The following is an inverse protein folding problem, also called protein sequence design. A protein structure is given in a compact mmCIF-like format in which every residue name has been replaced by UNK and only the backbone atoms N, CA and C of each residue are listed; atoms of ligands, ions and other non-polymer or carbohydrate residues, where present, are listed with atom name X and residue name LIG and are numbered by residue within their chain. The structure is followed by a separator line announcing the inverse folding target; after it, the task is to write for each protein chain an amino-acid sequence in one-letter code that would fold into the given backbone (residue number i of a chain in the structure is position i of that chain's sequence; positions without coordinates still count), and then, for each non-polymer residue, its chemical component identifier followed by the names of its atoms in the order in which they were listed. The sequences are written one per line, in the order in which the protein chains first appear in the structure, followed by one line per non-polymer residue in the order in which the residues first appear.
data_IF_569506306117
#
_entry.id   IF_569506306117
#
_cell.length_a   1.000
_cell.length_b   1.000
_cell.length_c   1.000
_cell.angle_alpha   90.00
_cell.angle_beta   90.00
_cell.angle_gamma   90.00
#
_symmetry.space_group_name_H-M   'P 1'
#
loop_
_entity.id
_entity.type
_entity.pdbx_description
1 polymer ?
#
# COMPACT_ATOMS: atom_id res chain seq x y z
N UNK A 1 -1.29 -15.66 30.64
CA UNK A 1 -2.30 -14.57 30.27
C UNK A 1 -1.53 -13.43 29.23
N UNK A 2 0.02 -13.40 29.24
CA UNK A 2 1.27 -12.60 28.52
C UNK A 2 1.12 -12.96 27.12
N UNK A 3 0.89 -14.60 26.46
CA UNK A 3 1.62 -15.15 25.04
C UNK A 3 -0.18 -14.36 24.14
N UNK A 4 -1.04 -14.20 24.63
CA UNK A 4 -1.90 -14.10 23.74
C UNK A 4 -1.82 -12.15 23.17
N UNK A 5 -1.34 -11.38 24.54
CA UNK A 5 -1.06 -10.35 23.93
C UNK A 5 0.05 -10.20 23.27
N UNK A 6 1.22 -10.80 22.79
CA UNK A 6 1.97 -10.63 21.90
C UNK A 6 1.12 -11.37 20.72
N UNK A 7 0.80 -12.20 20.82
CA UNK A 7 -0.10 -12.99 19.52
C UNK A 7 -0.61 -12.08 18.61
N UNK A 8 -1.70 -10.95 19.51
CA UNK A 8 -2.93 -10.14 18.98
C UNK A 8 -1.92 -8.70 18.49
N UNK A 9 -1.07 -8.52 19.00
CA UNK A 9 0.01 -7.68 18.62
C UNK A 9 0.84 -7.89 17.42
N UNK A 10 0.86 -9.03 17.29
CA UNK A 10 1.88 -9.80 16.15
C UNK A 10 1.42 -9.87 14.85
N UNK A 11 -0.24 -9.96 14.88
CA UNK A 11 -1.38 -10.20 13.96
C UNK A 11 -1.35 -8.79 13.77
N UNK A 12 -2.18 -7.80 14.89
CA UNK A 12 -2.48 -6.82 14.73
C UNK A 12 -1.16 -5.63 13.90
N UNK A 13 0.03 -5.89 13.98
CA UNK A 13 1.36 -5.64 12.73
C UNK A 13 1.26 -6.17 11.59
N UNK A 14 0.95 -7.33 11.52
CA UNK A 14 0.94 -8.27 9.95
C UNK A 14 -0.57 -7.64 9.46
N UNK A 15 -1.88 -7.31 9.71
CA UNK A 15 -2.83 -6.59 9.09
C UNK A 15 -2.59 -5.32 8.84
N UNK A 16 -2.00 -4.56 9.44
CA UNK A 16 -1.28 -3.45 9.49
C UNK A 16 -0.42 -3.41 8.43
N UNK A 17 0.80 -4.15 8.09
CA UNK A 17 1.71 -4.35 7.08
C UNK A 17 0.80 -4.72 5.65
N UNK A 18 0.02 -6.00 5.50
CA UNK A 18 -0.82 -5.70 4.53
C UNK A 18 -1.81 -5.07 4.04
N UNK A 19 -2.02 -4.23 4.84
CA UNK A 19 -3.04 -3.01 4.35
C UNK A 19 -2.46 -1.71 3.77
N UNK A 20 -1.09 -1.30 4.56
CA UNK A 20 -0.13 -0.54 3.72
C UNK A 20 0.13 -0.87 2.60
N UNK A 21 0.89 -1.90 2.36
CA UNK A 21 1.23 -2.88 0.86
C UNK A 21 0.09 -2.71 -0.11
N UNK A 22 -1.39 -3.00 0.18
CA UNK A 22 -2.44 -3.40 -0.28
C UNK A 22 -2.24 -1.87 -0.99
N UNK A 23 -2.58 -0.85 0.23
CA UNK A 23 -3.09 0.88 -0.19
C UNK A 23 -1.55 1.16 -1.49
N UNK A 24 -0.67 1.17 -0.97
CA UNK A 24 0.46 1.43 -1.82
C UNK A 24 0.37 0.91 -3.31
N UNK A 25 -0.09 -0.35 -3.64
CA UNK A 25 -0.10 -1.25 -4.45
C UNK A 25 -1.79 -0.01 -5.65
N UNK A 26 -2.75 -0.28 -4.97
CA UNK A 26 -4.24 0.42 -4.94
C UNK A 26 -3.72 2.39 -5.52
N UNK A 27 -2.67 2.88 -4.75
CA UNK A 27 -2.41 4.27 -5.54
C UNK A 27 -1.57 3.85 -6.45
N UNK A 28 -0.61 3.43 -5.95
CA UNK A 28 0.58 3.08 -7.56
C UNK A 28 -0.18 2.79 -8.78
N UNK A 29 -0.67 1.63 -8.48
CA UNK A 29 -1.23 1.42 -9.98
C UNK A 29 -2.65 0.77 -9.95
N UNK A 30 -3.16 1.71 -8.96
CA UNK A 30 -4.87 1.59 -9.07
C UNK A 30 -5.31 2.82 -10.05
N UNK A 31 -6.90 2.94 -9.78
CA UNK A 31 -7.70 4.54 -10.64
C UNK A 31 -7.02 5.95 -10.31
N UNK A 32 -6.13 6.12 -8.74
CA UNK A 32 -5.73 7.41 -8.48
C UNK A 32 -4.23 7.35 -9.75
N UNK A 33 -3.51 6.18 -9.74
CA UNK A 33 -2.21 6.34 -10.85
C UNK A 33 -2.57 7.37 -11.99
N UNK A 34 -3.72 7.01 -12.68
CA UNK A 34 -4.17 7.84 -13.88
C UNK A 34 -3.89 9.24 -13.66
N UNK A 35 -4.17 9.93 -12.38
CA UNK A 35 -3.83 11.26 -12.64
C UNK A 35 -2.50 11.72 -12.55
N UNK A 36 -1.33 10.92 -12.68
CA UNK A 36 -0.14 10.96 -12.60
C UNK A 36 0.01 11.53 -13.79
N UNK A 37 0.96 12.67 -14.47
CA UNK A 37 1.46 13.37 -15.73
C UNK A 37 2.56 11.96 -16.10
N UNK A 38 1.82 11.73 -17.45
CA UNK A 38 3.14 10.73 -17.99
C UNK A 38 4.07 11.93 -18.33
N UNK A 39 5.17 11.52 -17.85
CA UNK A 39 6.54 12.64 -17.80
C UNK A 39 7.15 12.17 -19.45
N UNK A 40 6.73 11.75 -20.23
CA UNK A 40 7.47 11.14 -21.53
C UNK A 40 6.26 11.54 -22.23
N UNK A 41 5.05 12.19 -22.60
CA UNK A 41 4.34 12.70 -22.74
C UNK A 41 4.67 13.83 -23.92
N UNK A 42 5.66 14.97 -23.34
CA UNK A 42 6.30 15.78 -24.10
C UNK A 42 7.03 15.32 -25.34
N UNK A 43 7.13 13.99 -24.89
CA UNK A 43 8.50 13.11 -26.15
C UNK A 43 8.03 12.37 -27.24
N UNK A 44 6.68 12.83 -27.38
CA UNK A 44 6.58 11.58 -28.61
C UNK A 44 5.98 12.33 -29.91
N UNK A 45 6.66 13.58 -30.04
CA UNK A 45 6.63 14.26 -31.44
C UNK A 45 8.18 14.92 -31.81
#
# INVERSE_FOLDING_TARGET
MEENQTVLLAVFLWCFLLSITGYSIYIGFGPPSKKLRDPFEEHEN
#
